data_IF_662691554525
#
_entry.id   IF_662691554525
#
_cell.length_a   1.000
_cell.length_b   1.000
_cell.length_c   1.000
_cell.angle_alpha   90.00
_cell.angle_beta   90.00
_cell.angle_gamma   90.00
#
_symmetry.space_group_name_H-M   'P 1'
#
loop_
_entity.id
_entity.type
_entity.pdbx_description
1 polymer ?
#
# COMPACT_ATOMS: atom_id res chain seq x y z
N UNK A 1 2.91 26.42 -19.51
CA UNK A 1 3.73 26.56 -18.48
C UNK A 1 5.20 25.67 -18.56
N UNK A 2 6.03 26.19 -18.05
CA UNK A 2 7.37 26.07 -18.50
C UNK A 2 8.06 24.98 -18.10
N UNK A 3 8.47 24.24 -19.05
CA UNK A 3 9.65 22.87 -18.32
C UNK A 3 10.33 23.37 -18.35
N UNK A 4 11.23 23.37 -17.27
CA UNK A 4 12.09 23.53 -16.59
C UNK A 4 13.12 22.47 -16.66
N UNK A 5 14.02 22.09 -17.71
CA UNK A 5 14.93 21.13 -17.83
C UNK A 5 16.51 20.97 -17.00
N UNK A 6 17.38 20.17 -16.78
CA UNK A 6 18.72 20.40 -16.28
C UNK A 6 19.57 20.74 -14.96
N UNK A 7 19.62 19.68 -14.01
CA UNK A 7 21.34 20.09 -13.64
C UNK A 7 22.34 18.75 -13.02
N UNK A 8 22.82 18.20 -14.11
CA UNK A 8 24.49 17.50 -13.80
C UNK A 8 24.44 16.20 -12.75
N UNK A 9 25.37 15.20 -13.06
CA UNK A 9 26.06 14.47 -13.08
C UNK A 9 27.15 14.98 -11.99
N UNK A 10 27.44 13.41 -11.59
CA UNK A 10 29.34 13.10 -11.30
C UNK A 10 28.45 11.56 -11.05
N UNK A 11 29.48 10.64 -11.67
CA UNK A 11 31.12 10.34 -12.36
C UNK A 11 31.91 10.05 -11.30
N UNK A 12 32.38 8.67 -10.96
CA UNK A 12 33.47 7.83 -10.86
C UNK A 12 32.95 6.86 -11.09
N UNK A 13 33.89 5.85 -12.40
CA UNK A 13 34.29 4.96 -12.20
C UNK A 13 35.51 4.54 -11.63
N UNK A 14 35.57 3.49 -10.68
CA UNK A 14 36.66 2.68 -10.55
C UNK A 14 36.66 1.04 -10.73
N UNK A 15 37.14 0.79 -11.50
CA UNK A 15 37.73 -0.74 -11.26
C UNK A 15 38.89 -0.95 -10.92
N UNK A 16 39.19 -2.27 -9.79
CA UNK A 16 40.38 -2.79 -9.51
C UNK A 16 40.37 -4.21 -9.36
N UNK A 17 40.59 -5.08 -10.40
CA UNK A 17 40.97 -6.42 -11.03
C UNK A 17 42.14 -6.74 -9.63
N UNK A 18 42.04 -7.73 -9.37
CA UNK A 18 43.00 -8.76 -8.93
C UNK A 18 42.46 -10.28 -8.68
N UNK A 19 42.39 -11.16 -9.16
CA UNK A 19 43.07 -12.75 -9.13
C UNK A 19 42.37 -13.76 -7.70
N UNK A 20 41.97 -14.67 -8.42
CA UNK A 20 42.69 -16.10 -8.14
C UNK A 20 41.32 -17.18 -8.44
N UNK A 21 41.66 -18.19 -9.29
CA UNK A 21 41.03 -19.51 -9.93
C UNK A 21 41.19 -20.19 -8.74
N UNK A 22 40.04 -20.78 -8.16
CA UNK A 22 39.98 -21.16 -7.49
C UNK A 22 39.14 -22.49 -7.96
N UNK A 23 39.57 -23.61 -8.70
CA UNK A 23 39.09 -24.64 -9.17
C UNK A 23 38.42 -25.72 -8.35
N UNK A 24 36.86 -24.93 -7.96
CA UNK A 24 36.17 -25.56 -7.47
C UNK A 24 35.04 -26.58 -8.07
N UNK A 25 35.67 -27.94 -7.63
CA UNK A 25 34.78 -29.40 -8.54
C UNK A 25 33.30 -28.99 -8.86
N UNK A 26 32.39 -29.35 -9.56
CA UNK A 26 30.99 -29.24 -9.83
C UNK A 26 30.46 -30.61 -8.94
N UNK A 27 30.37 -30.41 -7.53
CA UNK A 27 29.59 -30.96 -6.63
C UNK A 27 28.30 -31.03 -7.84
N UNK A 28 27.62 -31.85 -8.25
CA UNK A 28 26.76 -32.55 -9.02
C UNK A 28 25.34 -31.73 -8.74
N UNK A 29 25.27 -30.80 -9.83
CA UNK A 29 23.87 -30.02 -9.32
C UNK A 29 22.54 -31.32 -9.31
N UNK A 30 22.36 -30.99 -7.91
CA UNK A 30 20.85 -31.96 -7.90
C UNK A 30 20.15 -31.03 -8.88
N UNK A 31 19.69 -31.16 -9.68
CA UNK A 31 18.59 -30.32 -10.42
C UNK A 31 17.43 -30.48 -9.28
N UNK A 32 17.66 -29.35 -8.67
CA UNK A 32 16.02 -29.11 -7.87
C UNK A 32 15.36 -28.85 -8.93
N UNK A 33 14.16 -30.12 -9.17
CA UNK A 33 13.19 -30.03 -9.71
C UNK A 33 12.50 -28.60 -9.70
N UNK A 34 12.03 -28.49 -10.29
CA UNK A 34 11.50 -26.76 -10.27
C UNK A 34 10.12 -27.33 -8.64
N UNK A 35 10.06 -26.77 -7.94
CA UNK A 35 9.51 -27.48 -6.86
C UNK A 35 7.89 -27.73 -7.11
N UNK A 36 7.16 -29.01 -7.17
CA UNK A 36 6.28 -29.56 -7.56
C UNK A 36 4.87 -28.30 -7.21
N UNK A 37 5.29 -27.10 -6.48
CA UNK A 37 4.63 -26.41 -5.84
C UNK A 37 4.09 -25.02 -7.09
N UNK A 38 4.76 -25.17 -8.20
CA UNK A 38 4.35 -24.83 -9.08
C UNK A 38 3.01 -24.61 -10.34
N UNK A 39 2.24 -26.27 -9.73
CA UNK A 39 1.37 -26.53 -10.66
C UNK A 39 -0.42 -26.30 -9.68
N UNK A 40 -0.49 -25.70 -8.73
CA UNK A 40 -1.39 -25.33 -8.31
C UNK A 40 -2.39 -23.82 -8.15
N UNK A 41 -1.81 -23.17 -9.41
CA UNK A 41 -1.97 -21.69 -8.83
C UNK A 41 -3.20 -21.06 -8.83
N UNK A 42 -4.23 -21.98 -9.17
CA UNK A 42 -5.87 -21.64 -8.53
C UNK A 42 -6.36 -22.23 -7.86
N UNK A 43 -5.69 -22.59 -6.70
CA UNK A 43 -5.81 -23.86 -5.24
C UNK A 43 -6.47 -22.56 -4.47
N UNK A 44 -7.76 -23.03 -3.40
CA UNK A 44 -8.52 -21.58 -3.03
C UNK A 44 -7.91 -21.05 -2.08
N UNK A 45 -7.14 -21.71 -1.48
CA UNK A 45 -5.90 -21.40 -0.18
C UNK A 45 -5.34 -19.61 -0.73
N UNK A 46 -4.96 -19.50 -1.67
CA UNK A 46 -4.33 -18.04 -2.18
C UNK A 46 -5.60 -17.01 -2.19
N UNK A 47 -7.20 -17.27 -2.66
CA UNK A 47 -7.94 -16.34 -2.30
C UNK A 47 -7.75 -16.43 -0.88
N UNK A 48 -8.17 -17.22 -0.06
CA UNK A 48 -8.42 -17.24 1.17
C UNK A 48 -7.44 -16.43 1.87
N UNK A 49 -6.17 -16.58 1.49
CA UNK A 49 -5.16 -16.19 2.28
C UNK A 49 -5.06 -14.49 1.81
N UNK A 50 -6.07 -13.86 1.08
CA UNK A 50 -6.44 -12.32 0.41
C UNK A 50 -7.21 -11.78 1.36
N UNK A 51 -8.01 -12.87 1.38
CA UNK A 51 -9.60 -12.41 2.49
C UNK A 51 -8.97 -12.56 3.93
N UNK A 52 -8.30 -13.47 4.47
CA UNK A 52 -8.09 -13.43 5.52
C UNK A 52 -7.00 -11.68 5.87
N UNK A 53 -6.69 -11.54 4.99
CA UNK A 53 -6.02 -10.01 4.96
C UNK A 53 -6.93 -9.08 4.98
N UNK A 54 -7.46 -8.40 4.09
CA UNK A 54 -9.01 -7.65 4.11
C UNK A 54 -9.59 -7.26 5.13
N UNK A 55 -10.30 -9.06 5.60
CA UNK A 55 -10.79 -9.24 7.16
C UNK A 55 -10.30 -8.35 8.36
N UNK A 56 -8.51 -8.50 8.29
CA UNK A 56 -7.91 -8.26 9.55
C UNK A 56 -7.58 -6.42 9.13
N UNK A 57 -8.14 -5.90 8.55
CA UNK A 57 -7.77 -4.56 7.69
C UNK A 57 -9.05 -3.64 8.11
N UNK A 58 -9.06 -2.49 9.00
CA UNK A 58 -10.21 -1.34 9.19
C UNK A 58 -10.17 -0.79 7.36
N UNK A 59 -10.84 -1.03 6.79
CA UNK A 59 -10.86 -0.32 5.49
C UNK A 59 -11.57 1.08 6.06
N UNK A 60 -12.48 1.00 6.90
CA UNK A 60 -12.92 2.60 6.81
C UNK A 60 -12.14 3.53 7.60
N UNK A 61 -11.17 2.97 8.66
CA UNK A 61 -10.86 3.38 9.45
C UNK A 61 -9.16 4.16 8.25
N UNK A 62 -8.74 3.00 7.24
CA UNK A 62 -7.85 3.75 6.44
C UNK A 62 -8.61 4.57 5.42
N UNK A 63 -10.12 4.98 5.05
CA UNK A 63 -10.78 5.85 4.36
C UNK A 63 -10.69 7.06 5.33
N UNK A 64 -11.02 7.33 6.34
CA UNK A 64 -10.77 7.96 7.31
C UNK A 64 -9.52 8.96 7.56
N UNK A 65 -8.42 8.01 7.14
CA UNK A 65 -7.29 8.57 7.52
C UNK A 65 -7.15 9.19 5.95
N UNK A 66 -7.28 8.52 5.37
CA UNK A 66 -7.20 9.42 3.67
C UNK A 66 -7.99 10.54 3.16
N UNK A 67 -8.97 10.78 4.02
CA UNK A 67 -9.76 11.89 4.03
C UNK A 67 -9.24 12.93 4.59
N UNK A 68 -8.80 12.74 5.81
CA UNK A 68 -7.94 13.25 7.05
C UNK A 68 -6.67 14.07 6.50
N UNK A 69 -5.54 13.42 5.40
CA UNK A 69 -4.39 14.21 5.05
C UNK A 69 -5.44 14.42 3.36
N UNK A 70 -6.14 14.29 2.98
CA UNK A 70 -6.63 14.81 1.96
C UNK A 70 -6.66 17.03 2.78
N UNK A 71 -7.55 16.49 3.59
CA UNK A 71 -7.85 18.11 4.42
C UNK A 71 -7.19 18.41 5.10
N UNK A 72 -6.00 18.03 5.31
CA UNK A 72 -4.58 18.63 5.62
C UNK A 72 -4.08 19.17 4.34
N UNK A 73 -4.09 18.71 3.29
CA UNK A 73 -3.66 18.98 1.93
C UNK A 73 -4.00 20.67 1.43
N UNK A 74 -5.52 20.22 1.23
CA UNK A 74 -6.76 21.46 1.10
C UNK A 74 -6.09 22.49 1.88
N UNK A 75 -6.14 22.40 3.17
CA UNK A 75 -5.95 23.31 4.41
C UNK A 75 -4.27 23.79 3.82
N UNK A 76 -3.30 23.44 3.20
CA UNK A 76 -2.18 23.47 3.10
C UNK A 76 -2.43 24.39 1.61
N UNK A 77 -2.82 24.30 0.67
CA UNK A 77 -3.33 25.01 -0.80
C UNK A 77 -3.99 26.16 -0.42
N UNK A 78 -3.17 27.54 -1.14
CA UNK A 78 -3.69 28.95 -0.95
C UNK A 78 -5.04 29.33 -1.46
N UNK A 79 -5.45 28.71 -1.91
CA UNK A 79 -6.99 28.62 -2.56
C UNK A 79 -7.79 28.44 -1.80
N UNK A 80 -7.74 26.98 -1.28
CA UNK A 80 -7.98 26.51 -0.28
C UNK A 80 -8.41 27.23 1.08
N UNK A 81 -7.04 27.60 1.67
CA UNK A 81 -7.06 28.37 2.36
C UNK A 81 -7.77 29.49 2.54
N UNK A 82 -7.86 30.10 1.68
CA UNK A 82 -8.50 31.17 1.51
C UNK A 82 -9.90 31.31 1.19
N UNK A 83 -10.41 30.19 0.46
CA UNK A 83 -11.86 30.07 0.67
C UNK A 83 -12.13 29.32 1.83
N UNK A 84 -11.91 28.49 2.86
CA UNK A 84 -11.22 28.31 4.35
C UNK A 84 -11.44 29.91 5.24
N UNK A 85 -10.94 30.77 5.07
CA UNK A 85 -10.80 32.09 5.64
C UNK A 85 -12.37 32.93 5.00
N UNK A 86 -12.57 32.61 3.92
CA UNK A 86 -13.77 33.35 3.81
C UNK A 86 -14.98 32.60 4.09
N UNK A 87 -15.33 31.06 4.07
CA UNK A 87 -16.06 30.54 4.18
C UNK A 87 -15.92 29.50 4.92
N UNK A 88 -15.96 29.40 6.83
CA UNK A 88 -15.10 28.42 7.67
C UNK A 88 -16.21 27.18 7.11
N UNK A 89 -15.40 25.96 7.16
CA UNK A 89 -16.16 24.30 6.85
C UNK A 89 -16.29 24.49 5.30
N UNK A 90 -16.03 24.75 4.97
CA UNK A 90 -15.76 24.72 3.28
C UNK A 90 -15.26 23.45 2.61
N UNK A 91 -13.88 23.44 3.75
CA UNK A 91 -13.03 22.13 3.20
C UNK A 91 -13.48 20.90 3.49
N UNK A 92 -13.96 21.06 4.84
CA UNK A 92 -14.98 19.83 5.62
C UNK A 92 -15.91 19.22 4.65
N UNK A 93 -16.87 20.42 3.99
CA UNK A 93 -18.11 19.64 3.53
C UNK A 93 -17.86 19.16 1.98
N UNK A 94 -16.75 19.79 1.53
CA UNK A 94 -15.85 19.09 0.00
C UNK A 94 -15.70 17.52 0.39
N UNK A 95 -14.60 17.19 1.48
CA UNK A 95 -13.90 16.04 1.96
C UNK A 95 -15.16 15.41 2.47
N UNK A 96 -16.01 15.28 3.12
CA UNK A 96 -17.15 15.16 3.67
C UNK A 96 -18.07 14.16 2.15
N UNK A 97 -18.45 15.08 1.22
CA UNK A 97 -19.55 14.79 -0.19
C UNK A 97 -18.49 13.91 -1.14
N UNK A 98 -17.01 14.00 -0.78
CA UNK A 98 -15.93 13.26 -1.86
C UNK A 98 -15.81 11.82 -1.20
N UNK A 99 -16.22 11.49 -0.15
CA UNK A 99 -15.74 10.39 0.58
C UNK A 99 -16.57 9.05 -0.29
N UNK A 100 -18.02 9.19 -0.12
CA UNK A 100 -18.46 8.51 -1.33
C UNK A 100 -17.61 8.14 -2.72
N UNK A 101 -17.35 8.52 -2.79
CA UNK A 101 -16.32 9.09 -4.74
C UNK A 101 -15.54 7.90 -4.06
N UNK A 102 -14.52 8.41 -3.22
CA UNK A 102 -12.78 8.22 -2.87
C UNK A 102 -13.29 5.92 -2.19
N UNK A 103 -14.56 5.75 -1.55
CA UNK A 103 -14.88 4.76 -0.94
C UNK A 103 -15.05 3.66 -2.13
N UNK A 104 -16.31 4.28 -3.63
CA UNK A 104 -16.32 3.18 -4.02
C UNK A 104 -15.16 2.76 -5.19
N UNK A 105 -14.09 4.43 -5.63
CA UNK A 105 -13.22 4.27 -5.88
C UNK A 105 -11.84 2.60 -5.69
N UNK A 106 -12.10 3.23 -4.29
CA UNK A 106 -11.01 2.13 -3.14
C UNK A 106 -11.53 0.84 -3.59
N UNK A 107 -12.76 0.27 -3.24
CA UNK A 107 -13.44 -0.94 -3.61
C UNK A 107 -13.26 -1.35 -5.16
N UNK A 108 -13.33 -0.33 -6.20
CA UNK A 108 -13.51 -1.18 -7.88
C UNK A 108 -11.53 -1.26 -7.82
N UNK A 109 -11.09 -0.01 -7.66
CA UNK A 109 -9.86 -0.69 -7.62
C UNK A 109 -8.82 -1.75 -6.84
N UNK A 110 -9.25 -2.20 -5.58
CA UNK A 110 -8.95 -3.73 -5.01
C UNK A 110 -9.90 -4.59 -5.75
N UNK A 111 -11.22 -4.32 -6.73
CA UNK A 111 -10.87 -5.67 -6.97
C UNK A 111 -10.22 -5.94 -8.43
N UNK A 112 -10.05 -4.94 -9.04
CA UNK A 112 -9.61 -5.26 -10.08
C UNK A 112 -8.02 -5.55 -10.16
N UNK A 113 -7.05 -5.04 -8.87
CA UNK A 113 -5.37 -6.08 -8.07
C UNK A 113 -5.91 -6.98 -7.94
N UNK A 114 -6.78 -7.74 -7.27
CA UNK A 114 -7.67 -8.80 -6.37
C UNK A 114 -6.71 -9.86 -7.00
N UNK A 115 -6.62 -10.04 -8.67
CA UNK A 115 -6.09 -11.32 -8.90
C UNK A 115 -4.96 -11.55 -9.34
N UNK A 116 -3.94 -10.71 -9.63
CA UNK A 116 -2.65 -9.76 -9.21
C UNK A 116 -1.92 -10.01 -7.77
N UNK A 117 -2.98 -9.72 -6.71
CA UNK A 117 -2.22 -10.10 -5.19
C UNK A 117 -2.27 -11.66 -4.81
N UNK A 118 -3.68 -12.51 -5.53
CA UNK A 118 -3.78 -13.68 -5.53
C UNK A 118 -2.32 -14.74 -6.31
N UNK A 119 -2.31 -14.12 -7.52
CA UNK A 119 -1.27 -14.76 -8.37
C UNK A 119 0.57 -14.87 -7.51
N UNK A 120 0.36 -13.61 -6.77
CA UNK A 120 1.60 -13.21 -5.83
C UNK A 120 1.98 -14.09 -4.85
N UNK A 121 0.61 -14.35 -3.94
CA UNK A 121 0.52 -15.37 -2.71
C UNK A 121 0.84 -17.09 -3.67
N UNK A 122 0.05 -17.69 -4.86
CA UNK A 122 0.36 -18.85 -5.21
C UNK A 122 2.08 -18.65 -6.15
N UNK A 123 2.57 -17.79 -6.55
CA UNK A 123 4.10 -17.55 -6.33
C UNK A 123 5.22 -18.25 -5.18
N UNK A 124 4.82 -17.28 -4.34
CA UNK A 124 5.44 -17.44 -3.22
C UNK A 124 5.24 -18.73 -2.04
N UNK A 125 3.71 -18.86 -1.90
CA UNK A 125 3.72 -19.97 -0.87
C UNK A 125 3.00 -21.43 -1.42
N UNK A 126 2.95 -22.27 -0.86
CA UNK A 126 2.29 -23.61 -1.01
C UNK A 126 0.79 -23.40 -0.51
N UNK A 127 -0.02 -24.22 -0.97
CA UNK A 127 -1.41 -23.83 -0.11
C UNK A 127 -1.88 -24.41 1.13
N UNK A 128 -0.63 -24.94 1.79
CA UNK A 128 -0.97 -25.15 3.35
C UNK A 128 0.01 -24.06 3.68
N UNK A 129 1.04 -23.58 3.60
CA UNK A 129 1.59 -22.35 3.96
C UNK A 129 0.41 -21.21 3.86
N UNK A 130 -0.28 -20.79 2.82
CA UNK A 130 -1.17 -20.14 2.53
C UNK A 130 -2.22 -19.63 3.98
N UNK A 131 -2.88 -21.62 3.72
CA UNK A 131 -3.62 -21.41 4.66
C UNK A 131 -3.27 -21.35 6.42
N UNK A 132 -1.96 -21.20 6.75
CA UNK A 132 -0.99 -21.12 7.90
C UNK A 132 -1.11 -19.47 8.22
N UNK A 133 -0.58 -19.02 6.77
CA UNK A 133 -0.39 -17.50 6.89
C UNK A 133 -1.80 -16.75 6.97
N UNK A 134 -3.18 -17.40 6.34
CA UNK A 134 -4.41 -16.89 6.88
C UNK A 134 -4.67 -16.93 8.42
N UNK A 135 -4.28 -17.78 8.45
CA UNK A 135 -4.86 -18.44 9.97
C UNK A 135 -3.79 -17.42 10.70
N UNK A 136 -2.98 -16.58 10.55
CA UNK A 136 -2.10 -15.75 10.94
C UNK A 136 -2.92 -14.44 11.61
N UNK A 137 -3.23 -14.09 10.34
CA UNK A 137 -4.18 -12.84 9.77
C UNK A 137 -5.43 -12.77 10.58
N UNK A 138 -5.81 -14.08 10.73
CA UNK A 138 -7.41 -13.99 11.51
C UNK A 138 -7.32 -14.19 12.88
N UNK A 139 -5.89 -14.45 13.72
CA UNK A 139 -5.18 -14.52 15.19
C UNK A 139 -5.45 -13.33 15.53
N UNK A 140 -5.74 -12.99 16.85
CA UNK A 140 -5.96 -12.03 17.93
C UNK A 140 -4.68 -10.82 17.77
N UNK A 141 -3.55 -11.76 17.28
CA UNK A 141 -2.17 -11.03 16.81
C UNK A 141 -2.22 -10.15 15.88
N UNK A 142 -2.96 -10.98 14.43
CA UNK A 142 -2.86 -10.43 13.13
C UNK A 142 -3.77 -9.44 13.31
N UNK A 143 -4.74 -9.29 13.69
CA UNK A 143 -5.80 -8.69 13.71
C UNK A 143 -5.08 -7.28 14.56
N UNK A 144 -4.44 -7.40 15.87
CA UNK A 144 -3.95 -6.61 16.25
C UNK A 144 -2.78 -5.58 15.45
N UNK A 145 -1.66 -6.35 14.64
CA UNK A 145 -1.04 -6.02 14.10
C UNK A 145 -1.84 -5.43 12.88
N UNK A 146 -2.77 -5.94 12.30
CA UNK A 146 -3.43 -5.16 10.96
C UNK A 146 -4.36 -4.08 11.29
N UNK A 147 -4.59 -4.19 12.78
CA UNK A 147 -5.30 -2.77 13.42
C UNK A 147 -4.70 -1.66 13.65
N UNK A 148 -3.47 -1.75 13.99
CA UNK A 148 -2.28 -1.00 14.27
C UNK A 148 -1.67 -0.39 12.81
N UNK A 149 -1.36 -1.10 12.21
CA UNK A 149 -1.20 -0.27 10.80
C UNK A 149 -2.49 0.16 10.27
N UNK A 150 -3.67 -0.11 10.35
CA UNK A 150 -4.71 0.28 9.68
C UNK A 150 -5.06 1.82 10.14
N UNK A 151 -4.91 1.76 12.12
CA UNK A 151 -4.79 3.12 12.51
C UNK A 151 -3.62 4.14 12.14
N UNK A 152 -2.62 3.55 12.21
CA UNK A 152 -1.27 4.69 11.69
C UNK A 152 -1.43 5.01 10.33
N UNK A 153 -1.65 4.37 9.07
CA UNK A 153 -1.84 4.42 8.21
C UNK A 153 -2.09 5.61 7.80
N UNK A 154 -1.25 6.77 7.34
CA UNK A 154 -1.41 8.27 6.73
C UNK A 154 -0.85 8.36 5.20
N UNK A 155 -1.21 8.02 4.44
CA UNK A 155 -0.67 8.81 2.96
C UNK A 155 -0.48 9.69 2.50
N UNK A 156 0.17 10.13 3.75
CA UNK A 156 0.66 12.03 3.40
C UNK A 156 1.74 12.11 2.28
N UNK A 157 2.81 11.54 1.87
CA UNK A 157 3.61 11.32 1.06
C UNK A 157 2.85 10.77 -0.98
N UNK A 158 1.96 10.16 -0.65
CA UNK A 158 1.52 9.69 -1.88
C UNK A 158 0.08 9.92 -2.21
N UNK A 159 -0.91 11.10 -1.23
CA UNK A 159 -1.44 11.84 -1.92
C UNK A 159 -0.36 13.32 -2.15
N UNK A 160 0.37 13.64 -1.74
CA UNK A 160 0.82 14.69 -1.92
C UNK A 160 1.63 14.66 -3.75
N UNK A 161 1.89 13.66 -3.69
CA UNK A 161 2.59 13.00 -5.20
C UNK A 161 1.34 13.34 -6.05
N UNK A 162 0.35 12.73 -5.87
CA UNK A 162 -1.32 12.38 -6.62
C UNK A 162 -1.57 14.24 -6.89
N UNK A 163 -1.41 15.09 -6.29
CA UNK A 163 -1.75 16.54 -6.11
C UNK A 163 -1.00 17.10 -6.97
N UNK A 164 0.64 16.82 -7.00
CA UNK A 164 1.18 17.96 -6.81
C UNK A 164 2.01 17.31 -8.68
N UNK A 165 2.52 16.04 -8.93
CA UNK A 165 2.64 15.89 -10.12
C UNK A 165 1.52 14.99 -10.94
N UNK A 166 0.55 14.42 -10.52
CA UNK A 166 -0.06 13.42 -10.63
C UNK A 166 0.04 11.98 -11.02
N UNK A 167 1.26 11.97 -10.55
CA UNK A 167 1.61 10.19 -10.76
C UNK A 167 2.41 10.06 -9.16
N UNK A 168 2.13 8.74 -8.28
CA UNK A 168 2.26 8.59 -7.40
C UNK A 168 4.00 7.59 -7.53
N UNK A 169 4.82 7.68 -6.90
CA UNK A 169 6.18 6.62 -7.37
C UNK A 169 6.11 5.64 -6.44
N UNK A 170 7.18 5.30 -5.97
CA UNK A 170 7.80 3.80 -5.25
C UNK A 170 7.93 4.13 -4.25
N UNK A 171 8.76 5.32 -4.12
CA UNK A 171 9.02 6.05 -2.95
C UNK A 171 8.20 6.69 -2.22
N UNK A 172 7.32 7.22 -2.83
CA UNK A 172 6.04 7.77 -2.19
C UNK A 172 5.79 6.83 -1.50
N UNK A 173 4.91 5.62 -2.03
CA UNK A 173 4.31 4.78 -1.12
C UNK A 173 5.34 3.81 -0.22
N UNK A 174 6.45 3.71 -0.52
CA UNK A 174 7.70 3.15 0.76
C UNK A 174 7.44 4.16 1.84
N UNK A 175 7.49 5.57 1.68
CA UNK A 175 7.69 6.17 2.91
C UNK A 175 6.04 6.20 3.59
N UNK A 176 5.11 6.23 3.17
CA UNK A 176 4.14 5.84 3.97
C UNK A 176 4.02 4.76 4.61
N UNK A 177 3.61 3.80 4.17
CA UNK A 177 4.04 1.94 4.58
C UNK A 177 5.56 2.04 5.75
N UNK A 178 6.37 2.52 5.47
CA UNK A 178 7.21 1.99 6.21
C UNK A 178 7.06 2.59 7.75
N UNK A 179 6.58 3.97 7.99
CA UNK A 179 6.37 4.65 8.91
C UNK A 179 4.83 3.86 9.63
N UNK A 180 4.15 3.47 8.60
CA UNK A 180 2.89 2.80 9.39
C UNK A 180 3.46 1.54 10.23
N UNK A 181 4.10 0.85 9.03
CA UNK A 181 4.78 -0.25 9.93
C UNK A 181 5.48 -0.18 11.03
N UNK A 182 6.50 0.84 10.88
CA UNK A 182 7.23 1.00 12.30
C UNK A 182 6.16 1.24 13.40
N UNK A 183 5.15 2.31 13.05
CA UNK A 183 4.33 2.88 14.61
C UNK A 183 3.57 1.16 14.67
N UNK A 184 3.17 0.63 13.65
CA UNK A 184 2.28 -0.15 13.79
C UNK A 184 2.83 -1.78 15.32
N UNK A 185 4.13 -1.44 14.65
CA UNK A 185 5.10 -2.68 15.39
C UNK A 185 5.13 -2.23 16.76
N UNK A 186 5.73 -0.84 16.48
CA UNK A 186 5.78 0.31 17.95
C UNK A 186 4.54 -0.07 18.88
N UNK A 187 3.45 -0.45 18.35
CA UNK A 187 1.84 -0.23 19.34
C UNK A 187 1.78 -1.84 19.63
N UNK A 188 2.71 -2.35 19.69
CA UNK A 188 3.07 -4.04 20.08
C UNK A 188 3.66 -3.96 21.89
N UNK A 189 3.01 -4.78 22.52
CA UNK A 189 3.56 -5.09 23.65
C UNK A 189 4.55 -6.42 23.29
N UNK A 190 5.79 -6.23 24.88
CA UNK A 190 7.11 -7.11 24.56
C UNK A 190 6.18 -8.40 24.41
N UNK A 191 5.33 -8.75 25.54
CA UNK A 191 4.63 -10.07 25.16
C UNK A 191 4.07 -10.32 23.69
N UNK A 192 3.38 -9.47 22.74
CA UNK A 192 3.06 -9.56 20.97
C UNK A 192 4.18 -10.35 21.00
N UNK A 193 5.35 -9.22 20.90
CA UNK A 193 6.46 -9.62 19.99
C UNK A 193 7.27 -10.71 20.14
N UNK A 194 7.14 -11.46 21.73
CA UNK A 194 7.94 -12.56 22.18
C UNK A 194 6.69 -13.59 21.15
N UNK A 195 5.09 -13.39 21.31
CA UNK A 195 4.48 -14.40 20.66
C UNK A 195 4.47 -14.05 19.25
N UNK A 196 4.88 -12.99 18.56
CA UNK A 196 4.60 -13.35 16.68
C UNK A 196 6.36 -13.60 17.01
N UNK A 197 7.15 -13.54 17.27
CA UNK A 197 8.45 -14.51 16.84
C UNK A 197 8.54 -15.79 17.29
N UNK A 198 8.03 -16.32 18.42
CA UNK A 198 7.12 -17.78 18.67
C UNK A 198 6.20 -18.72 17.40
N UNK A 199 5.53 -17.67 16.75
CA UNK A 199 4.58 -18.51 15.92
C UNK A 199 5.55 -18.07 14.57
N UNK A 200 6.54 -17.20 14.36
CA UNK A 200 7.12 -16.89 13.33
C UNK A 200 8.06 -18.69 13.27
N UNK A 201 8.62 -18.79 14.33
CA UNK A 201 9.63 -19.62 14.31
C UNK A 201 8.83 -21.47 14.46
N UNK A 202 7.39 -21.37 14.87
CA UNK A 202 7.05 -22.56 14.92
C UNK A 202 6.16 -22.76 13.16
N UNK A 203 6.00 -21.67 12.28
CA UNK A 203 5.61 -21.62 11.22
C UNK A 203 6.26 -20.99 10.26
N UNK A 204 6.88 -21.91 9.60
CA UNK A 204 8.34 -21.06 8.39
C UNK A 204 7.73 -19.92 7.31
N UNK A 205 6.40 -20.50 6.91
CA UNK A 205 5.48 -19.54 6.12
C UNK A 205 4.96 -18.14 6.21
N UNK A 206 5.27 -17.80 7.40
CA UNK A 206 5.58 -16.63 8.28
C UNK A 206 6.93 -16.11 7.87
N UNK A 207 7.78 -16.05 8.07
CA UNK A 207 9.41 -15.63 7.51
C UNK A 207 8.90 -15.44 6.71
N UNK A 208 8.32 -15.90 5.16
CA UNK A 208 8.44 -15.81 3.81
C UNK A 208 7.69 -14.50 3.46
N UNK A 209 6.42 -13.79 4.70
CA UNK A 209 6.16 -12.66 4.21
C UNK A 209 7.00 -11.92 3.52
N UNK A 210 8.20 -11.51 4.21
CA UNK A 210 9.16 -10.63 4.02
C UNK A 210 9.47 -10.72 1.90
N UNK A 211 9.43 -11.71 1.54
CA UNK A 211 9.74 -11.69 0.16
C UNK A 211 8.50 -11.18 -1.08
N UNK A 212 7.56 -11.05 0.16
CA UNK A 212 6.30 -10.70 -0.77
C UNK A 212 6.08 -8.83 -0.67
N UNK A 213 7.53 -8.44 0.39
CA UNK A 213 7.21 -6.76 0.53
C UNK A 213 7.30 -5.94 -0.58
N UNK A 214 8.51 -6.29 -1.53
CA UNK A 214 9.11 -5.70 -2.80
C UNK A 214 7.72 -5.56 -3.80
N UNK A 215 7.35 -6.91 -3.52
CA UNK A 215 5.90 -7.19 -5.19
C UNK A 215 4.73 -6.66 -4.55
N UNK A 216 4.49 -6.68 -3.53
CA UNK A 216 3.15 -5.68 -2.81
C UNK A 216 3.27 -4.32 -2.88
N UNK A 217 4.90 -4.03 -3.00
CA UNK A 217 4.47 -2.37 -2.81
C UNK A 217 4.31 -1.94 -4.52
N UNK A 218 5.18 -3.17 -5.67
CA UNK A 218 4.69 -2.49 -6.67
C UNK A 218 3.04 -2.87 -7.11
N UNK A 219 2.74 -3.69 -7.08
CA UNK A 219 0.83 -3.19 -6.90
C UNK A 219 0.34 -2.33 -6.53
N UNK A 220 0.63 -1.96 -5.17
CA UNK A 220 0.27 -0.83 -4.01
C UNK A 220 0.26 0.90 -5.41
N UNK A 221 1.50 0.57 -5.79
CA UNK A 221 1.91 1.50 -6.56
C UNK A 221 0.94 1.76 -8.17
N UNK A 222 0.42 0.50 -8.58
CA UNK A 222 -0.35 0.41 -9.73
C UNK A 222 -1.73 1.04 -9.60
N UNK A 223 -1.87 0.34 -8.24
CA UNK A 223 -3.45 0.73 -7.23
C UNK A 223 -3.49 2.50 -7.48
N UNK A 224 -2.39 2.99 -6.34
CA UNK A 224 -2.36 4.35 -6.41
C UNK A 224 -2.54 5.20 -7.97
N UNK A 225 -2.09 4.98 -9.05
CA UNK A 225 -2.13 5.23 -9.78
C UNK A 225 -2.72 4.89 -11.43
N UNK A 226 -4.29 4.01 -10.26
CA UNK A 226 -5.40 3.46 -11.45
C UNK A 226 -5.90 4.92 -11.41
N UNK A 227 -6.18 5.15 -12.88
CA UNK A 227 -7.35 5.90 -13.44
C UNK A 227 -8.49 6.34 -12.73
N UNK A 228 -8.93 7.05 -12.00
CA UNK A 228 -10.38 7.58 -12.03
C UNK A 228 -11.04 7.61 -13.25
N UNK A 229 -12.36 6.63 -12.85
CA UNK A 229 -13.49 6.37 -14.20
C UNK A 229 -13.92 8.07 -14.68
N UNK A 230 -14.60 8.28 -15.85
CA UNK A 230 -15.67 9.38 -16.03
C UNK A 230 -16.30 9.38 -15.13
N UNK A 231 -17.05 8.84 -14.45
CA UNK A 231 -18.49 8.67 -13.74
C UNK A 231 -17.42 9.26 -12.29
N UNK A 232 -16.89 8.89 -11.64
CA UNK A 232 -15.91 9.13 -10.67
C UNK A 232 -15.43 10.91 -10.92
N UNK A 233 -14.48 11.08 -11.51
CA UNK A 233 -14.36 12.77 -12.20
C UNK A 233 -15.02 13.57 -12.09
N UNK A 234 -16.48 13.11 -12.72
CA UNK A 234 -17.37 14.03 -12.71
C UNK A 234 -17.91 14.00 -11.22
N UNK A 235 -18.47 12.64 -10.53
CA UNK A 235 -18.78 13.06 -9.23
C UNK A 235 -17.90 14.15 -8.36
N UNK A 236 -16.36 13.75 -8.60
CA UNK A 236 -15.56 14.78 -7.89
C UNK A 236 -15.86 16.01 -8.23
N UNK A 237 -16.19 16.56 -9.27
CA UNK A 237 -16.81 17.63 -9.77
C UNK A 237 -17.73 18.57 -9.64
N UNK A 238 -18.86 17.64 -9.42
CA UNK A 238 -20.04 18.03 -9.05
C UNK A 238 -20.22 17.94 -8.11
N UNK A 239 -19.74 17.45 -6.64
CA UNK A 239 -18.98 17.66 -5.25
C UNK A 239 -18.56 19.27 -5.15
N UNK A 240 -17.22 19.11 -5.71
CA UNK A 240 -16.56 20.66 -5.60
C UNK A 240 -17.78 21.54 -6.11
N UNK A 241 -17.98 21.59 -7.14
CA UNK A 241 -18.56 22.79 -7.67
C UNK A 241 -19.82 23.21 -7.05
N UNK A 242 -20.90 22.05 -6.07
CA UNK A 242 -21.92 22.23 -5.58
C UNK A 242 -21.76 23.07 -4.65
N UNK A 243 -20.34 22.96 -3.72
CA UNK A 243 -20.25 23.19 -2.33
C UNK A 243 -19.58 24.38 -2.98
N UNK A 244 -18.88 24.68 -3.80
CA UNK A 244 -18.77 26.37 -4.16
C UNK A 244 -19.66 27.33 -4.37
N UNK A 245 -20.51 26.73 -4.84
CA UNK A 245 -21.86 27.70 -5.19
C UNK A 245 -22.70 27.79 -4.25
N UNK A 246 -23.05 26.76 -3.35
CA UNK A 246 -23.70 27.43 -2.29
C UNK A 246 -23.43 28.11 -1.15
N UNK A 247 -22.01 28.20 -1.04
CA UNK A 247 -21.16 29.10 -0.45
C UNK A 247 -21.04 30.22 -0.32
N UNK A 248 -21.06 30.39 -1.98
CA UNK A 248 -20.39 31.67 -2.49
C UNK A 248 -21.33 32.55 -3.14
N UNK A 249 -22.31 31.89 -3.34
CA UNK A 249 -22.64 33.00 -5.05
C UNK A 249 -24.26 33.57 -3.74
N UNK A 250 -24.46 33.81 -2.92
CA UNK A 250 -25.42 34.42 -2.60
C UNK A 250 -25.72 35.47 -2.69
#
# INVERSE_FOLDING_TARGET
MIRMSALRRYGVALALTLAAPAVFAPAAQAQDKPPAALTQRDHPAYADLYAAMEEAVDQRQVIESAMSAMSAQFAATPEFAQAEAASPGVIEEIVSGLRPVFTAQSERVRLLYRPANIALFARTFTPEEATTVAAFYRSDLGRKLMGNLSRTYVPTDTLAAAGSTGTVSRDNVDADLDRAVNAAVGGMTEEDMIAMGKMALANPALLKLNRLTGAVKEIRVQMENEQLTADEQKQIETVIIDVLTRRFQK
#
